data_IF_568736614473
#
_entry.id   IF_568736614473
#
_cell.length_a   1.000
_cell.length_b   1.000
_cell.length_c   1.000
_cell.angle_alpha   90.00
_cell.angle_beta   90.00
_cell.angle_gamma   90.00
#
_symmetry.space_group_name_H-M   'P 1'
#
loop_
_entity.id
_entity.type
_entity.pdbx_description
1 polymer ?
#
# COMPACT_ATOMS: atom_id res chain seq x y z
N UNK A 1 -27.00 -21.69 -38.67
CA UNK A 1 -25.73 -22.61 -37.23
C UNK A 1 -24.92 -21.82 -37.82
N UNK A 2 -24.22 -20.82 -38.44
CA UNK A 2 -22.74 -20.30 -38.59
C UNK A 2 -22.77 -18.94 -37.49
N UNK A 3 -23.77 -18.17 -37.28
CA UNK A 3 -24.37 -16.82 -36.45
C UNK A 3 -24.43 -17.47 -34.91
N UNK A 4 -24.38 -18.51 -34.37
CA UNK A 4 -24.42 -18.93 -33.03
C UNK A 4 -22.95 -18.96 -32.72
N UNK A 5 -21.88 -19.61 -34.03
CA UNK A 5 -20.60 -19.73 -33.70
C UNK A 5 -19.63 -18.39 -33.73
N UNK A 6 -20.41 -17.70 -34.25
CA UNK A 6 -19.65 -16.19 -34.39
C UNK A 6 -20.11 -15.44 -32.59
N UNK A 7 -21.44 -15.91 -32.32
CA UNK A 7 -21.62 -15.00 -30.91
C UNK A 7 -21.08 -15.56 -29.89
N UNK A 8 -20.56 -17.15 -29.76
CA UNK A 8 -19.81 -17.95 -28.82
C UNK A 8 -18.62 -16.84 -28.83
N UNK A 9 -18.22 -17.11 -29.73
CA UNK A 9 -16.19 -16.50 -30.05
C UNK A 9 -16.04 -15.03 -29.52
N UNK A 10 -17.44 -14.40 -29.56
CA UNK A 10 -17.16 -12.82 -29.29
C UNK A 10 -17.65 -12.86 -27.48
N UNK A 11 -18.34 -13.70 -27.05
CA UNK A 11 -18.73 -14.01 -25.84
C UNK A 11 -17.33 -14.71 -24.92
N UNK A 12 -16.31 -15.23 -25.35
CA UNK A 12 -15.44 -15.91 -25.13
C UNK A 12 -14.32 -14.77 -24.95
N UNK A 13 -13.65 -14.15 -25.86
CA UNK A 13 -13.07 -12.84 -26.01
C UNK A 13 -13.21 -11.75 -25.07
N UNK A 14 -14.50 -11.27 -25.12
CA UNK A 14 -14.91 -10.41 -24.03
C UNK A 14 -14.53 -11.10 -22.20
N UNK A 15 -14.81 -12.35 -22.23
CA UNK A 15 -14.14 -12.75 -20.78
C UNK A 15 -12.96 -12.94 -20.45
N UNK A 16 -11.94 -13.05 -21.37
CA UNK A 16 -10.60 -13.14 -21.35
C UNK A 16 -10.34 -11.25 -21.28
N UNK A 17 -10.65 -10.75 -22.17
CA UNK A 17 -10.65 -9.13 -21.47
C UNK A 17 -10.60 -8.62 -19.95
N UNK A 18 -11.78 -9.17 -19.79
CA UNK A 18 -12.61 -8.93 -18.39
C UNK A 18 -11.21 -9.23 -17.10
N UNK A 19 -10.62 -10.17 -17.58
CA UNK A 19 -9.43 -11.43 -16.63
C UNK A 19 -8.27 -10.38 -16.74
N UNK A 20 -7.77 -10.17 -17.75
CA UNK A 20 -6.53 -9.43 -18.29
C UNK A 20 -6.58 -7.46 -17.56
N UNK A 21 -8.04 -7.10 -17.77
CA UNK A 21 -7.94 -6.23 -17.09
C UNK A 21 -8.26 -5.49 -15.42
N UNK A 22 -8.75 -7.13 -15.00
CA UNK A 22 -8.73 -7.22 -13.46
C UNK A 22 -7.40 -7.85 -13.01
N UNK A 23 -6.42 -8.31 -13.18
CA UNK A 23 -5.04 -8.56 -13.08
C UNK A 23 -4.50 -6.94 -13.28
N UNK A 24 -4.56 -6.45 -14.11
CA UNK A 24 -4.10 -5.08 -14.30
C UNK A 24 -3.95 -3.92 -13.30
N UNK A 25 -5.58 -3.96 -12.76
CA UNK A 25 -6.11 -3.08 -12.03
C UNK A 25 -5.53 -3.40 -10.40
N UNK A 26 -5.49 -4.93 -10.18
CA UNK A 26 -4.84 -5.14 -8.82
C UNK A 26 -3.14 -4.79 -8.94
N UNK A 27 -2.92 -4.80 -9.97
CA UNK A 27 -1.38 -4.20 -9.86
C UNK A 27 -1.00 -3.12 -9.34
N UNK A 28 -1.52 -2.31 -10.72
CA UNK A 28 -1.64 -0.81 -9.74
C UNK A 28 -2.19 -0.56 -8.57
N UNK A 29 -3.33 -1.26 -7.84
CA UNK A 29 -3.29 -1.33 -6.17
C UNK A 29 -2.42 -1.53 -5.55
N UNK A 30 -1.84 -2.30 -5.61
CA UNK A 30 -0.68 -2.72 -5.07
C UNK A 30 0.51 -1.80 -5.36
N UNK A 31 0.75 -1.64 -6.38
CA UNK A 31 1.86 -0.18 -7.07
C UNK A 31 1.42 0.86 -5.81
N UNK A 32 0.20 1.65 -5.70
CA UNK A 32 0.02 2.56 -4.88
C UNK A 32 0.02 2.13 -3.34
N UNK A 33 -0.19 1.35 -2.94
CA UNK A 33 -0.55 1.01 -1.57
C UNK A 33 1.19 0.57 -1.13
N UNK A 34 1.74 0.37 -2.15
CA UNK A 34 3.58 0.40 -1.70
C UNK A 34 3.89 1.70 -1.51
N UNK A 35 3.82 2.58 -2.74
CA UNK A 35 4.45 3.95 -2.69
C UNK A 35 3.62 4.86 -1.57
N UNK A 36 2.27 4.26 -0.93
CA UNK A 36 1.82 4.98 -0.20
C UNK A 36 2.50 4.58 1.62
N UNK A 37 2.76 3.32 1.94
CA UNK A 37 3.41 2.63 3.25
C UNK A 37 5.07 3.39 2.55
N UNK A 38 5.53 4.10 1.62
CA UNK A 38 7.34 4.64 1.60
C UNK A 38 7.04 5.92 1.54
N UNK A 39 5.84 6.76 1.25
CA UNK A 39 5.72 8.24 1.48
C UNK A 39 5.69 8.26 3.15
N UNK A 40 4.95 7.49 3.63
CA UNK A 40 4.77 7.54 4.75
C UNK A 40 5.63 6.97 5.97
N UNK A 41 6.44 6.18 5.38
CA UNK A 41 8.20 6.34 6.29
C UNK A 41 8.67 7.41 6.44
N UNK A 42 8.94 7.86 4.94
CA UNK A 42 9.46 9.30 4.55
C UNK A 42 8.84 10.09 5.06
N UNK A 43 7.78 10.50 5.72
CA UNK A 43 7.16 11.35 6.23
C UNK A 43 7.93 11.62 7.73
N UNK A 44 7.85 10.31 8.36
CA UNK A 44 8.16 9.85 9.88
C UNK A 44 9.80 10.11 10.13
N UNK A 45 10.20 9.83 8.80
CA UNK A 45 11.89 9.79 9.14
C UNK A 45 12.61 11.70 8.73
N UNK A 46 11.44 12.24 7.82
CA UNK A 46 11.49 13.77 8.16
C UNK A 46 11.32 14.58 9.18
N UNK A 47 10.05 14.44 9.68
CA UNK A 47 9.48 14.45 11.23
C UNK A 47 11.23 14.48 11.96
N UNK A 48 11.42 13.10 12.01
CA UNK A 48 12.44 12.76 12.86
C UNK A 48 13.81 13.19 13.11
N UNK A 49 14.31 13.72 11.43
CA UNK A 49 15.50 14.49 11.17
C UNK A 49 15.03 15.73 11.74
N UNK A 50 14.01 16.67 11.54
CA UNK A 50 13.09 18.25 11.91
C UNK A 50 13.48 18.22 13.28
N UNK A 51 13.28 16.81 13.81
CA UNK A 51 13.19 16.98 15.16
C UNK A 51 14.52 16.93 16.23
N UNK A 52 15.58 15.91 15.81
CA UNK A 52 16.82 16.13 16.17
C UNK A 52 17.97 17.32 15.37
N UNK A 53 17.38 18.43 14.69
CA UNK A 53 18.10 19.18 14.39
C UNK A 53 17.48 20.50 15.21
N UNK A 54 16.40 20.10 15.70
CA UNK A 54 15.89 21.22 16.77
C UNK A 54 15.92 20.76 17.91
N UNK A 55 16.82 19.85 18.66
CA UNK A 55 16.97 19.21 19.76
C UNK A 55 18.11 19.58 20.30
N UNK A 56 18.15 21.05 21.06
CA UNK A 56 19.32 21.58 21.75
C UNK A 56 19.92 20.54 23.23
N UNK A 57 19.33 19.52 23.63
CA UNK A 57 20.03 18.68 24.74
C UNK A 57 19.67 17.42 24.33
N UNK A 58 20.49 16.59 25.03
CA UNK A 58 20.62 14.89 24.95
C UNK A 58 19.03 14.67 25.48
N UNK A 59 18.34 14.77 26.42
CA UNK A 59 16.96 14.37 27.03
C UNK A 59 16.04 14.71 25.44
N UNK A 60 15.99 15.92 24.61
CA UNK A 60 15.58 16.00 23.39
C UNK A 60 15.23 15.24 22.55
N UNK A 61 16.63 14.54 22.00
CA UNK A 61 16.50 13.82 21.04
C UNK A 61 16.35 12.38 21.26
N UNK A 62 16.08 12.19 22.77
CA UNK A 62 15.44 10.64 23.16
C UNK A 62 13.95 10.69 23.43
N UNK A 63 13.50 11.91 23.23
CA UNK A 63 11.83 12.04 22.87
C UNK A 63 11.85 12.43 21.37
N UNK A 64 13.09 12.51 20.29
CA UNK A 64 12.56 12.24 18.81
C UNK A 64 12.47 10.48 18.62
N UNK A 65 13.57 9.71 19.05
CA UNK A 65 13.38 8.41 19.44
C UNK A 65 12.54 8.05 19.67
N UNK A 66 11.54 8.45 20.56
CA UNK A 66 10.53 7.36 21.26
C UNK A 66 9.29 8.25 20.28
N UNK A 67 9.46 9.14 19.80
CA UNK A 67 8.31 9.44 18.81
C UNK A 67 8.06 8.62 17.50
N UNK A 68 9.57 8.46 17.26
CA UNK A 68 9.38 8.03 15.90
C UNK A 68 9.31 6.59 16.04
N UNK A 69 9.79 5.96 17.26
CA UNK A 69 9.14 4.58 17.03
C UNK A 69 7.72 4.15 17.36
N UNK A 70 7.11 5.33 18.40
CA UNK A 70 5.73 5.04 17.99
C UNK A 70 5.18 5.15 17.10
N UNK A 71 5.44 6.35 16.66
CA UNK A 71 4.93 6.62 14.71
C UNK A 71 5.08 5.13 13.45
N UNK A 72 6.21 4.54 13.74
CA UNK A 72 6.87 3.57 13.07
C UNK A 72 5.94 2.16 13.57
N UNK A 73 5.53 1.85 14.90
CA UNK A 73 4.80 0.89 15.43
C UNK A 73 3.36 1.30 14.70
N UNK A 74 2.65 2.30 14.83
CA UNK A 74 1.66 2.75 14.74
C UNK A 74 1.02 2.26 13.14
N UNK A 75 2.14 2.55 12.49
CA UNK A 75 2.33 2.50 11.03
C UNK A 75 2.53 0.89 10.57
N UNK A 76 3.23 -0.14 11.53
CA UNK A 76 2.93 -1.14 11.46
C UNK A 76 1.78 -2.13 12.26
N UNK A 77 1.25 -1.59 12.73
CA UNK A 77 -0.10 -2.08 13.10
C UNK A 77 -1.11 -1.59 11.93
N UNK A 78 -1.42 -0.70 11.58
CA UNK A 78 -2.06 -0.44 10.49
C UNK A 78 -1.75 -0.93 9.37
N UNK A 79 -0.94 -1.58 9.00
CA UNK A 79 -0.39 -2.54 7.86
C UNK A 79 -0.94 -3.97 8.07
N UNK A 80 -0.97 -4.35 9.66
CA UNK A 80 -1.56 -5.50 9.83
C UNK A 80 -2.80 -5.82 9.43
N UNK A 81 -3.78 -4.52 10.30
CA UNK A 81 -4.90 -4.10 10.01
C UNK A 81 -5.38 -4.69 8.62
N UNK A 82 -4.62 -3.89 7.83
CA UNK A 82 -4.89 -3.73 6.21
C UNK A 82 -4.53 -5.54 5.74
N UNK A 83 -3.67 -6.41 6.15
CA UNK A 83 -3.53 -7.48 5.94
C UNK A 83 -4.33 -8.82 6.16
N UNK A 84 -5.23 -8.25 7.42
CA UNK A 84 -6.05 -9.26 8.04
C UNK A 84 -7.78 -9.65 6.99
N UNK A 85 -8.03 -9.13 6.71
CA UNK A 85 -9.12 -9.38 5.73
C UNK A 85 -8.98 -10.03 4.57
N UNK A 86 -7.82 -10.25 4.54
CA UNK A 86 -7.36 -11.52 3.42
C UNK A 86 -6.56 -13.08 3.83
N UNK A 87 -6.96 -13.08 5.07
CA UNK A 87 -6.62 -14.19 5.60
C UNK A 87 -7.74 -15.44 5.99
N UNK A 88 -8.78 -15.42 5.34
CA UNK A 88 -9.89 -15.64 5.46
C UNK A 88 -11.10 -16.28 4.20
N UNK A 89 -10.56 -16.20 2.97
CA UNK A 89 -10.61 -16.63 2.21
C UNK A 89 -9.90 -17.56 1.01
#
# INVERSE_FOLDING_TARGET
MKTIKVLLSICLLSLYAQTAFAEKANINQIKQNISSDVDKRIQILNTYKICVQAAKVRPNIKTCRANKKAAMQALKAERKLKRAPHKGQ
#
